data_IF_041137087354
#
_entry.id   IF_041137087354
#
_cell.length_a   1.000
_cell.length_b   1.000
_cell.length_c   1.000
_cell.angle_alpha   90.00
_cell.angle_beta   90.00
_cell.angle_gamma   90.00
#
_symmetry.space_group_name_H-M   'P 1'
#
loop_
_entity.id
_entity.type
_entity.pdbx_description
1 polymer ?
#
# COMPACT_ATOMS: atom_id res chain seq x y z
N UNK A 1 1.71 17.21 2.26
CA UNK A 1 1.81 18.27 3.69
C UNK A 1 3.12 18.17 4.44
N UNK A 2 4.39 17.08 3.95
CA UNK A 2 5.41 17.34 4.90
C UNK A 2 6.76 17.33 3.95
N UNK A 3 6.33 17.53 2.54
CA UNK A 3 7.90 17.64 1.88
C UNK A 3 8.79 19.01 1.85
N UNK A 4 8.54 19.93 2.70
CA UNK A 4 9.72 21.22 2.66
C UNK A 4 10.99 20.63 3.41
N UNK A 5 11.96 21.02 2.99
CA UNK A 5 13.27 20.78 3.25
C UNK A 5 13.51 20.99 5.02
N UNK A 6 12.28 21.78 5.41
CA UNK A 6 12.33 22.50 6.94
C UNK A 6 11.94 21.81 7.82
N UNK A 7 11.35 20.32 7.08
CA UNK A 7 10.28 19.69 8.12
C UNK A 7 11.67 18.42 8.33
N UNK A 8 12.43 18.00 7.76
CA UNK A 8 13.43 17.09 8.33
C UNK A 8 14.63 18.00 9.11
N UNK A 9 14.54 18.93 9.40
CA UNK A 9 15.36 19.96 10.14
C UNK A 9 14.81 20.34 11.97
N UNK A 10 13.19 20.18 11.98
CA UNK A 10 12.51 20.26 12.85
C UNK A 10 12.58 19.06 13.89
N UNK A 11 12.69 19.34 15.16
CA UNK A 11 12.37 18.64 16.59
C UNK A 11 11.43 17.68 16.47
N UNK A 12 11.22 17.08 16.89
CA UNK A 12 9.49 15.98 16.99
C UNK A 12 8.75 16.71 17.58
N UNK A 13 8.81 17.68 18.67
CA UNK A 13 7.50 18.80 18.89
C UNK A 13 7.30 19.51 17.90
N UNK A 14 8.22 20.16 17.91
CA UNK A 14 7.77 21.17 15.78
C UNK A 14 7.06 20.38 15.18
N UNK A 15 7.47 18.91 14.65
CA UNK A 15 6.75 18.68 13.95
C UNK A 15 5.56 18.32 14.14
N UNK A 16 5.05 17.45 15.35
CA UNK A 16 4.13 17.47 15.93
C UNK A 16 3.20 19.34 16.44
N UNK A 17 3.54 20.23 16.57
CA UNK A 17 3.03 21.34 16.46
C UNK A 17 2.59 21.58 14.91
N UNK A 18 3.82 21.71 14.44
CA UNK A 18 3.25 21.83 12.73
C UNK A 18 2.26 20.88 12.32
N UNK A 19 2.23 19.71 12.46
CA UNK A 19 1.18 18.94 12.12
C UNK A 19 -0.45 19.05 12.45
N UNK A 20 -0.18 19.26 13.92
CA UNK A 20 -1.59 19.42 14.20
C UNK A 20 -1.91 21.18 14.07
N UNK A 21 -1.08 22.22 13.56
CA UNK A 21 -2.13 23.20 13.40
C UNK A 21 -2.22 23.59 11.89
N UNK A 22 -1.65 22.28 10.79
CA UNK A 22 -1.79 22.10 9.52
C UNK A 22 -3.45 21.43 9.52
N UNK A 23 -3.56 20.32 10.89
CA UNK A 23 -4.72 19.56 10.82
C UNK A 23 -5.75 20.42 11.30
N UNK A 24 -6.01 21.37 12.01
CA UNK A 24 -6.88 22.13 12.96
C UNK A 24 -7.00 23.09 11.25
N UNK A 25 -6.38 23.81 10.55
CA UNK A 25 -6.44 24.61 9.53
C UNK A 25 -7.38 23.65 8.11
N UNK A 26 -6.82 22.24 8.24
CA UNK A 26 -7.78 21.18 7.56
C UNK A 26 -9.29 21.23 7.98
N UNK A 27 -9.03 21.12 8.91
CA UNK A 27 -10.60 21.02 10.10
C UNK A 27 -11.73 22.16 9.66
N UNK A 28 -10.93 23.70 9.60
CA UNK A 28 -11.78 24.50 9.81
C UNK A 28 -11.75 24.52 8.26
N UNK A 29 -11.67 24.36 7.10
CA UNK A 29 -11.75 23.85 5.51
C UNK A 29 -12.88 22.33 5.45
N UNK A 30 -13.30 21.96 6.57
CA UNK A 30 -14.12 20.86 6.20
C UNK A 30 -13.48 19.88 5.53
N UNK A 31 -12.16 19.60 5.28
CA UNK A 31 -11.65 18.71 4.65
C UNK A 31 -11.42 17.45 5.85
N UNK A 32 -11.27 17.65 6.81
CA UNK A 32 -10.90 16.69 8.23
C UNK A 32 -11.76 16.77 9.47
N UNK A 33 -12.47 15.29 9.87
CA UNK A 33 -13.33 15.16 10.34
C UNK A 33 -13.37 16.07 11.29
N UNK A 34 -14.16 16.77 12.21
CA UNK A 34 -13.94 17.61 13.16
C UNK A 34 -14.01 16.23 14.68
N UNK A 35 -12.81 16.42 15.56
CA UNK A 35 -12.59 15.20 16.67
C UNK A 35 -12.04 14.12 16.16
N UNK A 36 -11.74 13.90 15.18
CA UNK A 36 -10.89 12.96 14.37
C UNK A 36 -9.78 12.47 14.55
N UNK A 37 -8.61 13.70 14.85
CA UNK A 37 -7.48 13.47 15.32
C UNK A 37 -7.16 12.86 16.54
N UNK A 38 -6.01 12.05 16.44
CA UNK A 38 -5.99 11.48 17.66
C UNK A 38 -4.16 11.29 17.51
N UNK A 39 -3.26 11.83 19.06
CA UNK A 39 -1.94 11.91 18.72
C UNK A 39 -1.49 10.66 19.61
N UNK A 40 -0.90 9.42 19.03
CA UNK A 40 -0.30 8.62 19.48
C UNK A 40 1.06 8.79 20.14
N UNK A 41 1.47 9.29 20.82
CA UNK A 41 2.83 9.72 20.97
C UNK A 41 3.85 8.45 21.61
N UNK A 42 3.53 7.40 21.68
CA UNK A 42 4.03 6.12 21.82
C UNK A 42 4.26 5.43 20.96
N UNK A 43 3.99 5.36 19.32
CA UNK A 43 4.37 5.27 18.22
C UNK A 43 4.77 6.35 17.42
N UNK A 44 4.51 7.98 17.73
CA UNK A 44 5.06 8.99 16.66
C UNK A 44 4.42 9.26 16.05
N UNK A 45 2.78 9.33 15.73
CA UNK A 45 1.92 9.55 14.63
C UNK A 45 0.74 9.60 15.72
N UNK A 46 0.56 10.64 14.22
CA UNK A 46 -0.94 11.48 14.27
C UNK A 46 -1.87 10.85 13.20
N UNK A 47 -2.90 10.60 14.06
CA UNK A 47 -4.18 9.55 12.83
C UNK A 47 -5.11 10.45 13.04
N UNK A 48 -5.74 11.02 11.96
CA UNK A 48 -6.92 11.33 11.66
C UNK A 48 -8.36 10.70 10.71
N UNK A 49 -9.49 11.15 10.15
CA UNK A 49 -10.54 11.37 9.21
C UNK A 49 -10.81 12.26 8.51
N UNK A 50 -10.29 11.85 7.21
CA UNK A 50 -10.98 13.03 6.18
C UNK A 50 -12.80 13.18 6.26
N UNK A 51 -12.73 13.98 5.82
CA UNK A 51 -14.64 14.54 5.42
C UNK A 51 -15.53 13.31 4.78
N UNK A 52 -14.42 12.88 3.50
CA UNK A 52 -14.86 11.98 2.67
C UNK A 52 -14.85 10.44 3.75
N UNK A 53 -14.58 9.99 4.71
CA UNK A 53 -14.63 9.18 5.76
C UNK A 53 -12.86 8.42 5.13
N UNK A 54 -12.01 8.81 4.28
CA UNK A 54 -10.65 7.97 4.37
C UNK A 54 -9.80 8.09 5.81
N UNK A 55 -8.90 7.65 6.45
CA UNK A 55 -8.10 7.55 7.55
C UNK A 55 -6.68 8.26 6.74
N UNK A 56 -6.39 9.51 7.31
CA UNK A 56 -5.09 9.72 7.29
C UNK A 56 -4.01 9.67 8.90
N UNK A 57 -3.27 9.08 8.34
CA UNK A 57 -1.95 9.15 9.47
C UNK A 57 -0.57 9.93 8.92
N UNK A 58 0.13 10.80 9.81
CA UNK A 58 1.14 11.54 10.06
C UNK A 58 2.06 11.11 10.51
N UNK A 59 3.39 10.54 10.26
CA UNK A 59 4.79 9.86 11.17
C UNK A 59 5.28 10.77 11.60
N UNK A 60 5.68 11.18 13.14
CA UNK A 60 6.35 12.37 13.65
C UNK A 60 7.25 11.89 13.43
N UNK A 61 8.28 10.60 13.78
CA UNK A 61 9.21 10.42 13.47
C UNK A 61 10.04 10.23 12.32
N UNK A 62 11.53 10.25 12.57
CA UNK A 62 12.21 10.62 10.79
C UNK A 62 12.40 8.76 10.24
N UNK A 63 11.86 9.04 9.37
CA UNK A 63 11.80 7.85 8.32
C UNK A 63 13.47 7.10 8.50
N UNK A 64 14.66 8.11 8.66
CA UNK A 64 16.22 7.85 8.44
C UNK A 64 16.31 7.32 10.12
N UNK A 65 15.62 7.52 11.10
CA UNK A 65 16.18 7.10 12.41
C UNK A 65 15.33 5.74 12.72
N UNK A 66 13.92 5.43 12.30
CA UNK A 66 13.78 4.14 12.15
C UNK A 66 14.13 3.02 10.82
N UNK A 67 15.10 3.56 10.21
CA UNK A 67 15.54 2.84 9.42
C UNK A 67 17.03 2.19 9.57
N UNK A 68 17.89 2.88 10.38
CA UNK A 68 18.71 2.14 11.33
C UNK A 68 18.90 1.51 12.41
N UNK A 69 17.43 0.98 12.60
CA UNK A 69 17.64 -0.50 13.25
C UNK A 69 18.35 -1.42 12.09
N UNK A 70 19.73 -1.43 12.81
CA UNK A 70 20.61 -2.81 12.15
C UNK A 70 19.33 -3.81 11.55
N UNK A 71 19.74 -3.93 10.13
CA UNK A 71 18.63 -5.18 9.83
C UNK A 71 19.73 -6.23 10.29
N UNK A 72 18.71 -7.16 10.71
CA UNK A 72 18.89 -8.54 11.69
C UNK A 72 20.20 -9.24 10.93
N UNK A 73 21.48 -9.42 11.59
CA UNK A 73 22.22 -10.60 11.02
C UNK A 73 21.61 -11.70 10.47
N UNK A 74 21.27 -11.80 9.46
CA UNK A 74 21.01 -12.94 9.12
C UNK A 74 22.21 -13.75 9.35
N UNK A 75 21.87 -15.23 9.96
CA UNK A 75 22.95 -16.75 10.37
C UNK A 75 23.05 -16.65 9.10
N UNK A 76 24.29 -17.35 8.40
CA UNK A 76 24.41 -17.96 7.25
C UNK A 76 24.28 -19.45 7.44
N UNK A 77 24.44 -20.11 8.24
CA UNK A 77 24.01 -21.61 8.33
C UNK A 77 21.97 -21.37 8.72
N UNK A 78 21.06 -20.59 8.83
CA UNK A 78 19.99 -20.35 8.64
C UNK A 78 19.93 -20.32 6.70
N UNK A 79 20.34 -19.52 6.54
CA UNK A 79 20.61 -19.24 4.66
C UNK A 79 20.84 -20.29 3.86
N UNK A 80 22.03 -21.11 4.40
CA UNK A 80 22.41 -22.57 3.66
C UNK A 80 21.13 -23.85 4.11
N UNK A 81 20.57 -23.60 5.32
CA UNK A 81 19.13 -24.31 5.59
C UNK A 81 18.15 -23.97 5.16
N UNK A 82 17.92 -23.02 4.36
CA UNK A 82 16.87 -22.30 3.90
C UNK A 82 17.00 -22.96 1.91
N UNK A 83 18.17 -22.58 1.90
CA UNK A 83 19.13 -22.83 0.54
C UNK A 83 18.82 -24.31 0.22
N UNK A 84 19.06 -25.28 1.18
CA UNK A 84 18.82 -26.67 0.78
C UNK A 84 17.71 -27.29 0.88
N UNK A 85 16.79 -27.12 1.66
CA UNK A 85 15.10 -27.07 1.74
C UNK A 85 14.46 -26.30 0.58
N UNK A 86 14.73 -26.12 -0.63
CA UNK A 86 14.14 -25.67 -1.53
C UNK A 86 13.19 -25.56 -1.88
N UNK A 87 11.77 -25.06 -1.07
CA UNK A 87 10.25 -25.74 -1.45
C UNK A 87 9.51 -24.12 -2.38
N UNK A 88 10.43 -22.97 -1.88
CA UNK A 88 9.79 -21.60 -2.42
C UNK A 88 10.64 -20.84 -3.78
N UNK A 89 10.27 -20.97 -4.86
CA UNK A 89 11.10 -20.93 -6.21
C UNK A 89 10.89 -19.71 -6.69
N UNK A 90 9.90 -18.83 -6.43
CA UNK A 90 9.84 -17.74 -6.71
C UNK A 90 8.83 -16.22 -6.15
N UNK A 91 9.10 -15.29 -5.89
CA UNK A 91 8.77 -14.37 -5.10
C UNK A 91 8.62 -13.11 -6.16
N UNK A 92 7.18 -12.01 -5.47
CA UNK A 92 7.11 -11.02 -6.11
C UNK A 92 7.31 -9.82 -4.90
N UNK A 93 7.30 -8.71 -5.54
CA UNK A 93 7.47 -7.63 -4.00
C UNK A 93 6.70 -6.48 -4.99
N UNK A 94 5.37 -6.34 -4.91
CA UNK A 94 4.59 -4.95 -5.47
C UNK A 94 4.63 -4.27 -4.31
N UNK A 95 5.32 -3.17 -5.21
CA UNK A 95 5.29 -1.69 -4.36
C UNK A 95 5.01 -0.32 -5.31
N UNK A 96 3.37 0.16 -4.69
CA UNK A 96 2.48 0.75 -5.60
C UNK A 96 2.42 1.85 -4.65
N UNK A 97 3.10 2.62 -4.50
CA UNK A 97 3.09 4.13 -3.27
C UNK A 97 3.89 4.87 -4.79
N UNK A 98 4.88 4.79 -5.19
CA UNK A 98 5.49 5.99 -5.78
C UNK A 98 6.92 5.33 -6.76
N UNK A 99 7.22 5.42 -7.71
CA UNK A 99 8.02 5.12 -8.53
C UNK A 99 9.83 5.20 -7.80
N UNK A 100 10.04 5.36 -6.44
CA UNK A 100 11.41 5.80 -6.26
C UNK A 100 11.82 4.66 -4.97
N UNK A 101 11.93 3.16 -5.21
CA UNK A 101 12.34 2.48 -4.33
C UNK A 101 13.68 2.51 -4.90
N UNK A 102 14.57 2.77 -3.78
CA UNK A 102 16.24 2.97 -4.11
C UNK A 102 16.67 2.25 -2.77
N UNK A 103 17.99 2.32 -2.96
CA UNK A 103 18.77 1.66 -1.87
C UNK A 103 18.90 2.90 -0.91
N UNK A 104 18.28 4.17 -1.07
CA UNK A 104 18.46 5.09 -0.05
C UNK A 104 16.54 5.77 -0.22
N UNK A 105 16.30 4.94 -0.71
CA UNK A 105 14.57 4.88 -0.16
C UNK A 105 14.03 4.32 -0.12
N UNK A 106 13.28 3.41 0.63
CA UNK A 106 12.78 2.63 1.35
C UNK A 106 14.04 1.23 0.69
N UNK A 107 15.07 1.42 1.69
CA UNK A 107 16.25 0.04 1.30
C UNK A 107 15.72 -1.31 1.71
N UNK A 108 14.65 -1.38 3.08
CA UNK A 108 14.11 -2.31 3.16
C UNK A 108 13.85 -3.10 2.10
N UNK A 109 13.43 -2.62 1.08
CA UNK A 109 12.48 -4.20 0.22
C UNK A 109 13.49 -4.61 -0.61
N UNK A 110 14.55 -3.51 -1.46
CA UNK A 110 15.81 -3.77 -2.06
C UNK A 110 16.71 -5.13 -1.17
N UNK A 111 16.50 -4.54 -0.21
CA UNK A 111 17.12 -5.47 0.92
C UNK A 111 16.65 -6.96 0.98
N UNK A 112 15.23 -6.95 0.93
CA UNK A 112 14.36 -8.10 1.02
C UNK A 112 14.23 -9.17 0.01
N UNK A 113 14.60 -8.38 -1.32
CA UNK A 113 14.89 -8.65 -2.91
C UNK A 113 16.57 -9.55 -3.01
N UNK A 114 17.45 -8.85 -2.50
CA UNK A 114 18.52 -9.60 -2.86
C UNK A 114 18.64 -10.42 -1.43
N UNK A 115 18.36 -10.41 -0.08
CA UNK A 115 17.82 -11.60 0.78
C UNK A 115 17.39 -13.30 -0.11
N UNK A 116 16.19 -12.47 -0.36
CA UNK A 116 15.73 -13.90 -1.13
C UNK A 116 15.93 -14.33 -2.59
N UNK A 117 16.94 -13.54 -3.14
CA UNK A 117 17.36 -14.24 -4.20
C UNK A 117 18.63 -14.86 -3.95
N UNK A 118 19.35 -13.91 -2.14
CA UNK A 118 20.48 -15.36 -1.99
C UNK A 118 20.00 -16.75 -1.56
N UNK A 119 18.94 -16.79 -1.14
CA UNK A 119 18.14 -18.23 -0.86
C UNK A 119 18.04 -18.95 -1.69
N UNK A 120 17.89 -18.41 -2.73
CA UNK A 120 17.49 -19.10 -4.14
C UNK A 120 16.27 -18.84 -4.90
N UNK A 121 15.38 -18.18 -4.27
CA UNK A 121 14.27 -17.07 -4.80
C UNK A 121 14.64 -16.39 -6.13
N UNK A 122 13.49 -16.43 -6.69
CA UNK A 122 13.71 -15.70 -8.25
C UNK A 122 12.91 -14.74 -7.87
N UNK A 123 13.37 -13.27 -7.13
CA UNK A 123 12.50 -12.35 -6.80
C UNK A 123 12.25 -10.91 -7.80
N UNK A 124 10.91 -10.87 -8.39
CA UNK A 124 10.75 -9.54 -8.92
C UNK A 124 10.01 -8.41 -8.39
N UNK A 125 10.94 -7.18 -8.30
CA UNK A 125 10.79 -5.93 -7.56
C UNK A 125 10.07 -5.14 -8.62
N UNK A 126 8.87 -4.99 -7.86
CA UNK A 126 7.96 -3.87 -9.25
C UNK A 126 6.82 -3.14 -8.13
N UNK A 127 7.67 -1.42 -8.88
CA UNK A 127 6.84 -0.39 -8.47
C UNK A 127 6.20 0.22 -9.71
N UNK A 128 5.85 -0.42 -10.43
CA UNK A 128 4.81 0.18 -11.43
C UNK A 128 3.41 -0.71 -11.27
N UNK A 129 2.85 -1.01 -10.55
CA UNK A 129 2.00 -1.98 -10.17
C UNK A 129 1.21 -2.03 -10.94
N UNK A 130 0.24 -2.96 -11.61
CA UNK A 130 -0.38 -2.69 -12.88
C UNK A 130 -1.79 -3.80 -12.08
N UNK A 131 -3.27 -3.81 -12.88
CA UNK A 131 -4.33 -5.09 -12.77
C UNK A 131 -3.61 -6.19 -13.29
N UNK A 132 -2.80 -5.86 -14.34
CA UNK A 132 -2.13 -7.13 -14.88
C UNK A 132 -1.39 -8.17 -14.00
N UNK A 133 -0.44 -6.95 -13.57
CA UNK A 133 0.12 -7.60 -12.53
C UNK A 133 -0.28 -8.41 -11.27
N UNK A 134 -1.50 -7.62 -10.86
CA UNK A 134 -2.49 -8.60 -9.78
C UNK A 134 -3.35 -10.07 -10.17
N UNK A 135 -3.23 -9.50 -11.71
CA UNK A 135 -3.58 -10.95 -11.92
C UNK A 135 -2.75 -11.99 -11.68
N UNK A 136 -1.68 -11.54 -12.19
CA UNK A 136 -0.40 -13.04 -12.32
C UNK A 136 -0.10 -13.36 -11.21
N UNK A 137 -0.73 -12.41 -9.36
CA UNK A 137 0.23 -12.53 -8.16
C UNK A 137 0.50 -13.87 -7.77
N UNK A 138 -0.70 -14.82 -8.39
CA UNK A 138 -0.74 -16.22 -8.03
C UNK A 138 0.25 -16.93 -8.63
N UNK A 139 1.48 -16.41 -9.41
CA UNK A 139 2.32 -17.49 -10.02
C UNK A 139 3.48 -17.33 -9.49
N UNK A 140 3.36 -16.60 -8.31
CA UNK A 140 4.24 -16.75 -7.26
C UNK A 140 4.28 -17.74 -5.65
N UNK A 141 5.18 -18.13 -5.36
CA UNK A 141 4.80 -18.80 -4.41
C UNK A 141 4.67 -17.79 -3.23
N UNK A 142 5.32 -16.40 -2.98
CA UNK A 142 5.37 -15.47 -2.03
C UNK A 142 5.37 -14.49 -2.24
N UNK A 143 4.38 -13.45 -2.18
CA UNK A 143 4.20 -12.36 -2.61
C UNK A 143 4.00 -10.98 -1.58
N UNK A 144 4.52 -10.12 -1.64
CA UNK A 144 4.43 -9.05 -0.82
C UNK A 144 3.45 -7.72 -1.61
N UNK A 145 2.30 -7.57 -1.16
CA UNK A 145 1.65 -6.11 -1.68
C UNK A 145 1.79 -5.01 -1.24
N UNK A 146 2.53 -4.33 -1.01
CA UNK A 146 2.26 -2.46 -0.21
C UNK A 146 1.75 -1.65 -1.15
N UNK A 147 1.25 -1.20 -0.67
CA UNK A 147 0.18 -0.29 -1.91
C UNK A 147 -1.04 0.48 -0.75
N UNK A 148 -1.00 1.96 -1.26
CA UNK A 148 -2.39 2.34 -0.71
C UNK A 148 -3.71 1.69 -0.42
N UNK A 149 -4.63 1.65 0.46
CA UNK A 149 -5.87 0.99 0.55
C UNK A 149 -6.69 2.00 1.45
N UNK A 150 -8.41 2.38 1.13
CA UNK A 150 -8.62 2.88 1.54
C UNK A 150 -10.23 2.33 1.48
N UNK A 151 -11.15 2.81 1.86
CA UNK A 151 -12.46 2.69 1.59
C UNK A 151 -13.20 3.82 0.63
N UNK A 152 -13.74 3.84 -0.63
CA UNK A 152 -14.37 4.50 -1.55
C UNK A 152 -15.41 4.41 -1.74
N UNK A 153 -16.01 5.71 -1.83
CA UNK A 153 -17.25 6.35 -2.67
C UNK A 153 -17.18 5.90 -3.81
N UNK A 154 -18.04 5.30 -4.99
CA UNK A 154 -18.42 5.11 -6.62
C UNK A 154 -19.15 5.19 -6.98
N UNK A 155 -19.67 5.89 -8.04
CA UNK A 155 -21.02 5.62 -8.65
C UNK A 155 -20.27 4.42 -9.67
N UNK A 156 -21.27 3.65 -10.13
CA UNK A 156 -21.40 2.63 -11.21
C UNK A 156 -22.50 2.25 -11.58
N UNK A 157 -22.66 1.93 -13.02
CA UNK A 157 -24.09 1.61 -13.72
C UNK A 157 -24.31 2.38 -14.98
N UNK A 158 -24.61 1.84 -16.06
CA UNK A 158 -25.10 3.03 -17.05
C UNK A 158 -25.81 3.91 -17.03
N UNK A 159 -27.08 2.74 -17.05
CA UNK A 159 -28.75 3.62 -16.98
C UNK A 159 -29.43 4.11 -15.92
N UNK A 160 -28.99 3.58 -15.05
CA UNK A 160 -29.15 3.61 -13.41
C UNK A 160 -27.91 3.58 -12.34
N UNK A 161 -27.09 4.34 -12.22
CA UNK A 161 -26.18 4.97 -11.14
C UNK A 161 -26.35 4.47 -9.66
N UNK A 162 -25.88 3.55 -9.33
CA UNK A 162 -25.98 3.09 -7.98
C UNK A 162 -24.35 3.46 -7.39
N UNK A 163 -24.39 3.75 -6.18
CA UNK A 163 -23.08 4.15 -5.08
C UNK A 163 -22.96 3.05 -4.30
N UNK A 164 -21.51 2.59 -4.16
CA UNK A 164 -20.80 1.42 -3.18
C UNK A 164 -19.66 2.08 -2.68
N UNK A 165 -19.52 1.76 -1.55
CA UNK A 165 -18.27 2.33 -0.74
C UNK A 165 -17.72 0.93 -0.14
N UNK A 166 -16.51 0.60 -0.80
CA UNK A 166 -15.78 -0.44 -0.04
C UNK A 166 -14.50 -0.41 -0.58
N UNK A 167 -13.83 -1.24 0.38
CA UNK A 167 -12.43 -1.47 0.70
C UNK A 167 -11.70 -1.27 -0.88
N UNK A 168 -10.87 -0.50 -1.58
CA UNK A 168 -10.30 -0.82 -2.54
C UNK A 168 -8.65 -0.53 -2.33
N UNK A 169 -7.77 -1.11 -3.30
CA UNK A 169 -6.12 -1.38 -3.23
C UNK A 169 -6.03 -0.30 -4.11
N UNK A 170 -5.35 0.64 -4.36
CA UNK A 170 -4.90 1.80 -5.20
C UNK A 170 -3.57 0.96 -6.05
N UNK A 171 -3.32 1.44 -7.53
CA UNK A 171 -2.35 0.77 -7.84
C UNK A 171 -1.89 2.26 -8.58
N UNK A 172 -0.88 2.07 -9.12
CA UNK A 172 -0.20 3.23 -10.00
C UNK A 172 -0.08 3.29 -11.19
N UNK A 173 -0.78 2.52 -12.13
CA UNK A 173 -1.51 2.44 -13.41
C UNK A 173 -2.47 3.27 -13.10
N UNK A 174 -1.96 4.43 -14.62
CA UNK A 174 -2.98 5.54 -15.04
C UNK A 174 -4.20 4.68 -15.97
N UNK A 175 -5.50 5.37 -16.01
CA UNK A 175 -6.31 4.99 -16.66
C UNK A 175 -5.72 5.53 -18.69
N UNK A 176 -5.89 4.60 -19.34
CA UNK A 176 -5.93 4.77 -20.68
C UNK A 176 -7.27 4.19 -21.72
N UNK A 177 -7.27 4.60 -22.59
CA UNK A 177 -8.40 3.61 -23.80
C UNK A 177 -7.64 2.33 -23.86
N UNK A 178 -6.45 2.15 -24.07
CA UNK A 178 -5.68 1.05 -24.31
C UNK A 178 -6.23 -0.35 -23.28
N UNK A 179 -6.07 0.29 -21.96
CA UNK A 179 -5.87 -0.25 -20.50
C UNK A 179 -7.47 -0.82 -20.41
N UNK A 180 -8.25 0.29 -20.97
CA UNK A 180 -9.51 0.18 -20.39
C UNK A 180 -10.25 -0.69 -21.12
N UNK A 181 -9.84 -1.18 -22.79
CA UNK A 181 -10.09 -1.79 -23.38
C UNK A 181 -9.70 -3.53 -22.85
N UNK A 182 -8.58 -3.59 -22.80
CA UNK A 182 -7.61 -4.53 -21.74
C UNK A 182 -8.61 -5.17 -20.61
N UNK A 183 -9.16 -3.89 -19.75
CA UNK A 183 -9.76 -4.40 -18.63
C UNK A 183 -11.30 -4.51 -18.58
N UNK A 184 -11.84 -3.99 -19.88
CA UNK A 184 -12.88 -3.81 -19.92
C UNK A 184 -14.00 -5.03 -19.14
N UNK A 185 -13.98 -6.15 -19.41
CA UNK A 185 -14.75 -7.22 -18.64
C UNK A 185 -14.69 -6.59 -16.73
N UNK A 186 -13.48 -6.64 -16.19
CA UNK A 186 -13.43 -6.60 -14.98
C UNK A 186 -14.16 -4.97 -14.38
N UNK A 187 -14.36 -3.70 -15.57
CA UNK A 187 -14.65 -2.52 -15.07
C UNK A 187 -15.88 -3.08 -15.20
N UNK A 188 -16.55 -3.46 -16.24
CA UNK A 188 -17.84 -3.55 -16.20
C UNK A 188 -18.77 -4.40 -15.09
N UNK A 189 -17.26 -5.26 -14.47
CA UNK A 189 -17.61 -6.00 -12.99
C UNK A 189 -17.72 -5.24 -11.94
N UNK A 190 -17.00 -4.04 -12.16
CA UNK A 190 -16.82 -3.24 -11.17
C UNK A 190 -15.92 -3.81 -10.35
N UNK A 191 -15.35 -4.96 -10.51
CA UNK A 191 -14.02 -5.49 -9.77
C UNK A 191 -12.66 -4.43 -10.48
N UNK A 192 -12.71 -3.82 -11.32
CA UNK A 192 -11.61 -3.00 -11.37
C UNK A 192 -12.62 -1.36 -11.51
N UNK A 193 -11.90 -0.80 -10.88
CA UNK A 193 -12.54 1.10 -10.97
C UNK A 193 -11.62 1.90 -11.40
N UNK A 194 -11.95 3.11 -11.28
CA UNK A 194 -11.19 4.21 -11.80
C UNK A 194 -11.19 5.29 -10.43
N UNK A 195 -10.10 5.60 -10.12
CA UNK A 195 -9.87 6.68 -8.73
C UNK A 195 -8.94 7.72 -9.29
N UNK A 196 -9.43 8.78 -9.67
CA UNK A 196 -8.23 10.22 -9.86
C UNK A 196 -7.44 9.70 -11.14
N UNK A 197 -8.26 9.37 -11.74
CA UNK A 197 -7.23 8.57 -13.21
C UNK A 197 -6.32 7.85 -13.01
N UNK A 198 -6.36 6.82 -11.94
CA UNK A 198 -5.74 5.25 -11.59
C UNK A 198 -6.31 4.26 -11.79
N UNK A 199 -6.11 3.24 -11.72
CA UNK A 199 -6.64 1.80 -11.53
C UNK A 199 -7.32 1.50 -10.04
N UNK A 200 -7.99 1.31 -9.53
CA UNK A 200 -7.97 0.68 -8.23
C UNK A 200 -8.49 -0.94 -7.93
N UNK A 201 -8.56 -1.82 -7.18
CA UNK A 201 -8.97 -3.10 -7.30
C UNK A 201 -9.72 -3.37 -6.21
N UNK A 202 -10.79 -4.22 -5.96
CA UNK A 202 -11.57 -4.47 -5.04
C UNK A 202 -11.45 -5.86 -4.29
N UNK A 203 -12.32 -6.14 -3.18
CA UNK A 203 -12.02 -7.81 -3.17
C UNK A 203 -12.88 -9.03 -3.94
N UNK A 204 -13.74 -8.21 -4.86
CA UNK A 204 -14.39 -9.17 -6.04
C UNK A 204 -13.06 -9.94 -7.18
N UNK A 205 -12.13 -8.57 -6.84
CA UNK A 205 -10.98 -8.49 -8.59
C UNK A 205 -10.12 -9.78 -7.90
N UNK A 206 -9.58 -9.62 -6.66
CA UNK A 206 -8.78 -11.16 -5.95
C UNK A 206 -9.50 -12.33 -6.04
N UNK A 207 -11.05 -11.95 -5.75
CA UNK A 207 -11.50 -13.88 -5.50
C UNK A 207 -11.75 -14.22 -7.15
N UNK A 208 -11.81 -13.31 -8.16
CA UNK A 208 -12.10 -13.62 -9.53
C UNK A 208 -10.81 -13.95 -9.92
N UNK A 209 -9.59 -13.12 -9.62
CA UNK A 209 -8.34 -13.27 -10.33
C UNK A 209 -7.28 -13.92 -9.73
N UNK A 210 -7.07 -14.09 -8.50
CA UNK A 210 -6.26 -14.93 -8.01
C UNK A 210 -6.56 -16.53 -8.30
N UNK A 211 -5.66 -17.28 -8.55
CA UNK A 211 -5.76 -18.58 -9.57
C UNK A 211 -3.47 -19.18 -8.45
N UNK A 212 -3.57 -19.31 -7.38
CA UNK A 212 -2.23 -19.69 -6.83
C UNK A 212 -2.38 -19.94 -5.59
N UNK A 213 -1.35 -21.02 -4.41
CA UNK A 213 -1.09 -21.31 -3.48
C UNK A 213 -0.06 -21.06 -2.71
N UNK A 214 0.50 -19.70 -3.27
CA UNK A 214 1.32 -19.01 -2.89
C UNK A 214 1.11 -17.63 -1.24
N UNK A 215 2.00 -17.34 -0.80
CA UNK A 215 1.61 -16.75 0.63
C UNK A 215 1.15 -15.21 -0.07
N UNK A 216 0.39 -14.55 0.50
CA UNK A 216 0.39 -12.79 0.08
C UNK A 216 0.36 -12.49 1.62
N UNK A 217 1.25 -11.48 1.80
CA UNK A 217 2.01 -11.00 2.64
C UNK A 217 1.29 -9.22 2.21
N UNK A 218 -0.11 -8.79 2.99
CA UNK A 218 -0.34 -7.44 2.59
C UNK A 218 -0.27 -6.40 3.86
N UNK A 219 0.58 -5.30 2.68
CA UNK A 219 0.69 -3.91 3.83
C UNK A 219 0.56 -2.97 3.50
N UNK A 220 -1.29 -2.93 3.84
CA UNK A 220 -2.23 -2.34 2.63
C UNK A 220 -3.12 -1.69 3.92
N UNK A 221 -3.53 -0.72 4.28
CA UNK A 221 -4.48 -0.30 5.15
C UNK A 221 -6.34 -0.53 4.67
N UNK A 222 -6.78 -0.87 5.44
CA UNK A 222 -8.30 -1.30 4.92
C UNK A 222 -8.45 -2.29 4.34
N UNK A 223 -7.02 -2.94 3.86
CA UNK A 223 -7.39 -4.42 3.34
C UNK A 223 -8.08 -5.24 3.41
N UNK A 224 -7.96 -5.50 5.03
CA UNK A 224 -9.34 -6.41 5.64
C UNK A 224 -11.08 -5.67 6.21
N UNK A 225 -11.24 -4.89 5.75
CA UNK A 225 -12.10 -3.97 5.83
C UNK A 225 -11.78 -2.79 7.29
N UNK A 226 -13.28 -2.60 7.75
CA UNK A 226 -13.35 -2.28 8.99
C UNK A 226 -13.86 -2.87 10.20
N UNK A 227 -12.84 -2.55 10.97
CA UNK A 227 -12.42 -3.34 12.62
C UNK A 227 -11.74 -4.53 12.46
N UNK A 228 -10.85 -4.90 11.30
CA UNK A 228 -9.99 -5.88 11.14
C UNK A 228 -10.95 -7.48 10.52
N UNK A 229 -12.46 -6.97 10.42
CA UNK A 229 -13.20 -7.98 10.02
C UNK A 229 -12.88 -8.16 8.03
N UNK A 230 -12.62 -9.48 7.56
CA UNK A 230 -11.92 -9.71 6.37
C UNK A 230 -13.73 -9.72 5.88
N UNK A 231 -13.90 -8.79 4.72
CA UNK A 231 -15.37 -9.13 3.77
C UNK A 231 -14.83 -10.05 2.81
N UNK A 232 -15.29 -11.23 3.05
CA UNK A 232 -14.86 -11.94 1.98
C UNK A 232 -16.35 -12.44 1.45
#
# INVERSE_FOLDING_TARGET
LTGGSDYAQMTEDERTDAALQQLDALTAQGLVKQGSVYTDAENGMISFTYSCGALGGILLTDPEEENTAALPELDESQLQELAENKRVGTAAIYYAFDNTINSTRYPYYAYMQTYWDSVGLQTDLDTTVTVSDLRRMGRYDLCILSTHGAYYTYEYGWLFKKTATEPLILLTERSDFWSDLRYGFDLLAHRVVKVNGMYAVNGDFFRSAYRGNGIVLSETCEFYGKNGHVDT
#
